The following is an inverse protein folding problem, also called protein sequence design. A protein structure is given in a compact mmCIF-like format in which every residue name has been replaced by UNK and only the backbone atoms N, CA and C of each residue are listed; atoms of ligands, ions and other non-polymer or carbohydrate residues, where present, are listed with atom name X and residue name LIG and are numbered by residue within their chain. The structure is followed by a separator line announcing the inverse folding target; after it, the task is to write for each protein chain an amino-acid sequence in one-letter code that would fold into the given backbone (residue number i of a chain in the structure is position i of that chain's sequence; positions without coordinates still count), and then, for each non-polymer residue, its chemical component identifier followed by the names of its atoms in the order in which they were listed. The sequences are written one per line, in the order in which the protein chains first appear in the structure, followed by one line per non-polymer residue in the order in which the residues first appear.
data_IF_663768689848
#
_entry.id   IF_663768689848
#
_cell.length_a   1.000
_cell.length_b   1.000
_cell.length_c   1.000
_cell.angle_alpha   90.00
_cell.angle_beta   90.00
_cell.angle_gamma   90.00
#
_symmetry.space_group_name_H-M   'P 1'
#
loop_
_entity.id
_entity.type
_entity.pdbx_description
1 polymer ?
#
# COMPACT_ATOMS: atom_id res chain seq x y z
N UNK A 1 20.87 -10.72 -0.19
CA UNK A 1 21.18 -9.15 0.38
C UNK A 1 19.65 -8.71 0.55
N UNK A 2 18.53 -9.65 0.27
CA UNK A 2 16.67 -9.81 0.72
C UNK A 2 16.60 -9.06 1.80
N UNK A 3 17.86 -9.93 3.35
CA UNK A 3 17.39 -9.35 4.57
C UNK A 3 17.57 -8.46 5.20
N UNK A 4 18.43 -7.44 4.15
CA UNK A 4 18.37 -5.89 4.49
C UNK A 4 17.56 -4.96 4.30
N UNK A 5 16.86 -5.09 2.67
CA UNK A 5 16.08 -4.27 2.32
C UNK A 5 14.69 -4.47 3.13
N UNK A 6 14.23 -5.85 3.88
CA UNK A 6 13.04 -5.92 4.42
C UNK A 6 13.32 -4.76 5.81
N UNK A 7 14.56 -4.93 6.77
CA UNK A 7 14.54 -4.61 7.75
C UNK A 7 14.32 -2.30 7.63
N UNK A 8 15.17 -1.77 6.30
CA UNK A 8 14.67 -1.05 6.20
C UNK A 8 13.41 -0.47 5.66
N UNK A 9 12.16 -1.33 4.65
CA UNK A 9 11.33 -0.92 4.38
C UNK A 9 10.34 -1.34 5.53
N UNK A 10 10.70 -1.83 6.81
CA UNK A 10 9.94 -2.22 7.97
C UNK A 10 9.94 -1.09 8.66
N UNK A 11 11.19 -0.70 8.59
CA UNK A 11 11.78 1.09 9.07
C UNK A 11 11.06 2.35 8.95
N UNK A 12 11.27 2.31 7.58
CA UNK A 12 10.27 3.17 7.08
C UNK A 12 8.97 3.28 7.28
N UNK A 13 8.24 2.30 7.18
CA UNK A 13 6.72 2.35 7.63
C UNK A 13 6.70 2.39 9.04
N UNK A 14 7.16 2.21 10.12
CA UNK A 14 7.34 2.17 11.47
C UNK A 14 7.54 3.89 11.64
N UNK A 15 8.75 4.79 10.93
CA UNK A 15 9.26 5.81 11.27
C UNK A 15 8.01 6.78 10.27
N UNK A 16 6.91 6.17 9.44
CA UNK A 16 5.93 7.72 8.61
C UNK A 16 4.82 7.29 9.65
N UNK A 17 4.81 6.03 10.81
CA UNK A 17 3.66 5.90 11.21
C UNK A 17 4.06 7.01 12.67
N UNK A 18 4.67 7.08 13.22
CA UNK A 18 5.66 7.80 14.48
C UNK A 18 5.29 9.64 14.19
N UNK A 19 5.80 9.80 12.66
CA UNK A 19 5.57 10.83 12.21
C UNK A 19 4.55 11.33 11.79
N UNK A 20 3.47 10.54 11.57
CA UNK A 20 1.79 10.40 11.40
C UNK A 20 0.79 11.10 12.91
N UNK A 21 1.51 10.21 13.60
CA UNK A 21 1.28 10.08 15.10
C UNK A 21 1.50 11.90 15.26
N UNK A 22 2.68 12.49 15.10
CA UNK A 22 3.07 13.42 16.11
C UNK A 22 2.81 14.37 15.11
N UNK A 23 2.44 14.78 13.98
CA UNK A 23 1.97 15.58 13.24
C UNK A 23 0.93 16.62 13.43
N UNK A 24 0.10 15.99 14.01
CA UNK A 24 -0.92 16.89 14.30
C UNK A 24 -0.62 17.92 15.78
N UNK A 25 0.23 17.01 16.59
CA UNK A 25 0.40 17.55 17.57
C UNK A 25 1.55 19.06 17.45
N UNK A 26 2.26 18.80 16.24
CA UNK A 26 3.57 19.71 15.68
C UNK A 26 2.85 20.68 14.74
N UNK A 27 1.50 20.53 14.13
CA UNK A 27 1.37 21.58 13.19
C UNK A 27 0.46 22.79 14.32
N UNK A 28 -0.36 21.88 15.08
CA UNK A 28 -1.02 22.90 16.31
C UNK A 28 -0.02 23.80 17.33
N UNK A 29 1.24 23.38 17.56
CA UNK A 29 1.68 24.36 17.67
C UNK A 29 3.03 25.36 16.82
N UNK A 30 2.80 25.37 15.60
CA UNK A 30 3.74 26.04 15.01
C UNK A 30 2.46 27.14 14.21
N UNK A 31 0.86 26.96 14.03
CA UNK A 31 -0.39 27.92 14.10
C UNK A 31 -1.48 27.60 14.74
N UNK A 32 -1.27 27.87 16.01
CA UNK A 32 -2.41 28.38 17.00
C UNK A 32 -4.04 28.45 15.80
N UNK A 33 -3.85 29.56 14.62
CA UNK A 33 -4.78 29.98 14.56
C UNK A 33 -5.25 29.37 12.75
N UNK A 34 -4.53 28.55 12.45
CA UNK A 34 -5.44 27.40 11.25
C UNK A 34 -6.38 27.21 12.00
N UNK A 35 -7.35 27.15 10.95
CA UNK A 35 -9.22 26.65 11.15
C UNK A 35 -8.51 25.79 11.26
N UNK A 36 -9.53 24.56 12.01
CA UNK A 36 -9.63 23.77 12.57
C UNK A 36 -10.07 22.85 10.63
N UNK A 37 -8.82 22.37 9.65
CA UNK A 37 -9.00 21.83 8.58
C UNK A 37 -9.34 20.51 9.67
N UNK A 38 -10.32 20.02 9.60
CA UNK A 38 -10.57 18.90 10.23
C UNK A 38 -9.77 18.09 10.29
N UNK A 39 -8.90 17.87 11.92
CA UNK A 39 -8.19 16.75 11.70
C UNK A 39 -8.09 15.78 11.19
N UNK A 40 -9.50 15.02 11.38
CA UNK A 40 -10.68 13.89 10.32
C UNK A 40 -10.47 14.09 8.97
N UNK A 41 -10.37 14.97 8.29
CA UNK A 41 -10.47 15.43 6.59
C UNK A 41 -9.02 14.79 6.23
N UNK A 42 -8.13 15.62 6.78
CA UNK A 42 -6.53 15.04 6.29
C UNK A 42 -6.09 13.78 6.47
N UNK A 43 -6.28 13.28 7.71
CA UNK A 43 -6.62 11.99 8.69
C UNK A 43 -7.09 11.19 7.75
N UNK A 44 -8.42 11.28 7.34
CA UNK A 44 -9.22 10.14 6.10
C UNK A 44 -8.03 9.86 5.20
N UNK A 45 -7.76 10.98 4.66
CA UNK A 45 -6.52 10.38 3.51
C UNK A 45 -5.77 9.54 3.80
N UNK A 46 -4.75 10.09 5.11
CA UNK A 46 -3.51 9.29 5.85
C UNK A 46 -3.67 8.02 6.37
N UNK A 47 -5.03 8.52 7.04
CA UNK A 47 -5.79 6.92 7.25
C UNK A 47 -5.88 5.37 6.42
N UNK A 48 -6.82 6.05 5.51
CA UNK A 48 -6.53 5.37 4.12
C UNK A 48 -5.35 4.66 3.47
N UNK A 49 -4.30 5.30 3.57
CA UNK A 49 -3.46 5.42 3.42
C UNK A 49 -2.20 4.24 3.94
N UNK A 50 -2.38 4.21 5.79
CA UNK A 50 -2.32 3.87 6.64
C UNK A 50 -2.56 2.26 6.33
N UNK A 51 -4.04 2.58 6.17
CA UNK A 51 -5.00 1.13 6.34
C UNK A 51 -4.47 0.45 5.02
N UNK A 52 -4.25 0.86 3.91
CA UNK A 52 -3.83 0.25 2.78
C UNK A 52 -2.40 -0.42 2.94
N UNK A 53 -1.56 0.16 3.41
CA UNK A 53 -0.05 0.07 3.74
C UNK A 53 0.15 -0.96 4.81
N UNK A 54 -0.98 -0.90 5.93
CA UNK A 54 -1.13 -2.39 6.75
C UNK A 54 -1.50 -3.45 6.25
N UNK A 55 -2.59 -3.50 5.39
CA UNK A 55 -3.24 -4.28 4.92
C UNK A 55 -2.15 -5.09 3.86
N UNK A 56 -1.76 -4.43 3.29
CA UNK A 56 -0.15 -4.92 2.27
C UNK A 56 0.65 -5.61 3.35
N UNK A 57 0.96 -5.05 4.05
CA UNK A 57 1.92 -5.44 5.01
C UNK A 57 1.15 -6.93 5.87
N UNK A 58 0.50 -7.15 6.71
CA UNK A 58 -0.36 -8.05 6.75
C UNK A 58 -0.69 -9.14 5.58
N UNK A 59 -1.48 -8.98 4.44
CA UNK A 59 -1.53 -9.99 3.76
C UNK A 59 0.30 -10.25 2.79
N UNK A 60 1.16 -9.78 2.62
CA UNK A 60 2.33 -9.85 3.03
C UNK A 60 3.05 -10.80 3.42
N UNK A 61 2.81 -10.44 4.94
CA UNK A 61 3.45 -12.14 6.23
C UNK A 61 2.34 -13.15 5.97
N UNK A 62 0.93 -13.31 5.40
CA UNK A 62 0.46 -13.82 5.16
C UNK A 62 0.48 -15.15 4.25
N UNK A 63 1.37 -14.50 3.28
CA UNK A 63 1.48 -15.23 2.05
C UNK A 63 2.48 -15.52 2.34
N UNK A 64 3.88 -14.69 3.04
CA UNK A 64 4.94 -15.59 3.49
C UNK A 64 4.83 -16.49 4.43
N UNK A 65 3.72 -16.87 5.22
CA UNK A 65 3.27 -17.81 6.16
C UNK A 65 2.79 -19.31 5.34
N UNK A 66 1.67 -18.78 4.65
CA UNK A 66 0.80 -19.81 3.97
C UNK A 66 0.83 -20.66 2.89
N UNK A 67 1.89 -19.56 2.52
CA UNK A 67 2.32 -20.13 0.39
C UNK A 67 4.02 -19.92 0.41
N UNK A 68 4.90 -19.74 0.93
CA UNK A 68 6.55 -19.46 1.00
C UNK A 68 7.03 -19.78 -0.51
N UNK A 69 6.29 -20.79 -1.16
CA UNK A 69 6.76 -21.27 -2.50
C UNK A 69 5.94 -19.96 -3.11
N UNK A 70 4.78 -19.30 -3.21
CA UNK A 70 4.69 -17.96 -3.89
C UNK A 70 5.34 -17.26 -3.29
N UNK A 71 5.68 -17.00 -2.57
CA UNK A 71 6.49 -15.91 -1.76
C UNK A 71 8.07 -15.84 -2.67
N UNK A 72 8.51 -17.12 -3.13
CA UNK A 72 9.91 -17.26 -3.49
C UNK A 72 9.81 -17.10 -5.24
N UNK A 73 8.73 -17.75 -5.93
CA UNK A 73 7.91 -17.31 -6.62
C UNK A 73 7.88 -16.01 -7.05
N UNK A 74 7.23 -15.38 -6.80
CA UNK A 74 6.72 -13.73 -6.75
C UNK A 74 8.11 -12.86 -6.71
N UNK A 75 9.40 -13.31 -6.05
CA UNK A 75 10.56 -12.27 -5.78
C UNK A 75 11.32 -12.75 -6.80
N UNK A 76 11.33 -13.86 -7.03
CA UNK A 76 12.93 -14.74 -8.66
C UNK A 76 12.11 -14.87 -9.72
N UNK A 77 10.80 -15.49 -9.53
CA UNK A 77 10.62 -16.26 -11.04
C UNK A 77 9.74 -15.87 -11.99
N UNK A 78 9.23 -14.69 -11.28
CA UNK A 78 7.79 -14.10 -11.66
C UNK A 78 8.12 -13.13 -13.37
N UNK A 79 9.33 -12.37 -12.84
CA UNK A 79 9.77 -11.64 -13.43
C UNK A 79 10.10 -12.50 -15.48
N UNK A 80 10.79 -13.41 -15.13
CA UNK A 80 11.22 -14.37 -16.30
C UNK A 80 10.70 -14.94 -16.66
N UNK A 81 9.30 -15.68 -16.00
CA UNK A 81 8.08 -16.13 -16.33
C UNK A 81 7.04 -15.30 -17.26
N UNK A 82 7.09 -14.01 -16.51
CA UNK A 82 6.10 -13.12 -17.21
C UNK A 82 6.72 -12.15 -18.63
N UNK A 83 8.10 -12.51 -18.84
CA UNK A 83 8.62 -12.27 -19.73
C UNK A 83 8.79 -13.27 -21.09
N UNK A 84 9.07 -14.79 -20.55
CA UNK A 84 8.26 -15.86 -21.38
C UNK A 84 7.32 -15.94 -21.87
N UNK A 85 6.11 -15.00 -21.16
CA UNK A 85 4.92 -15.22 -21.78
C UNK A 85 4.22 -15.02 -23.56
N UNK A 86 3.49 -15.14 -23.75
CA UNK A 86 2.89 -14.96 -24.93
C UNK A 86 2.32 -13.76 -24.91
N UNK A 87 2.63 -12.69 -25.74
CA UNK A 87 2.16 -11.41 -26.03
C UNK A 87 0.40 -11.55 -25.05
N UNK A 88 -0.09 -11.98 -25.91
CA UNK A 88 -1.84 -12.17 -25.44
C UNK A 88 -2.08 -11.76 -24.31
N UNK A 89 -1.40 -12.83 -23.80
CA UNK A 89 -1.83 -12.63 -22.02
C UNK A 89 -0.83 -11.98 -21.22
N UNK A 90 0.02 -11.02 -21.61
CA UNK A 90 0.57 -9.95 -20.99
C UNK A 90 -0.67 -8.90 -21.36
N UNK A 91 -1.12 -8.69 -22.79
CA UNK A 91 -2.03 -7.54 -23.04
C UNK A 91 -3.37 -7.80 -21.89
N UNK A 92 -3.54 -9.03 -21.47
CA UNK A 92 -5.04 -9.58 -20.77
C UNK A 92 -4.50 -9.62 -19.11
N UNK A 93 -3.61 -10.02 -18.81
CA UNK A 93 -3.35 -9.45 -17.21
C UNK A 93 -3.19 -8.21 -17.30
N UNK A 94 -2.49 -6.97 -18.07
CA UNK A 94 -2.51 -6.02 -17.59
C UNK A 94 -3.78 -5.30 -17.56
N UNK A 95 -5.05 -5.53 -18.96
CA UNK A 95 -5.95 -5.19 -18.81
C UNK A 95 -6.94 -5.59 -17.97
N UNK A 96 -6.62 -6.74 -17.40
CA UNK A 96 -7.43 -7.24 -15.96
C UNK A 96 -6.59 -6.55 -14.74
N UNK A 97 -5.83 -5.86 -15.20
CA UNK A 97 -5.38 -5.43 -13.37
C UNK A 97 -6.15 -3.45 -13.68
N UNK A 98 -5.96 -3.14 -14.79
CA UNK A 98 -6.84 -2.21 -15.04
C UNK A 98 -7.91 -2.25 -14.52
N UNK A 99 -8.63 -3.10 -15.21
CA UNK A 99 -10.07 -3.27 -14.92
C UNK A 99 -10.60 -3.43 -13.63
N UNK A 100 -9.80 -3.89 -13.10
CA UNK A 100 -9.68 -4.47 -11.36
C UNK A 100 -9.94 -3.06 -10.65
N UNK A 101 -8.77 -2.06 -11.32
CA UNK A 101 -8.26 -1.07 -10.39
C UNK A 101 -9.37 0.39 -11.15
N UNK A 102 -9.97 0.20 -11.96
CA UNK A 102 -11.69 1.10 -12.06
C UNK A 102 -12.60 0.67 -11.78
N UNK A 103 -12.61 -1.29 -11.14
CA UNK A 103 -13.46 -1.05 -10.28
C UNK A 103 -14.05 -1.03 -8.97
N UNK A 104 -12.56 -1.41 -8.86
CA UNK A 104 -12.05 -0.74 -7.02
C UNK A 104 -12.61 0.66 -6.74
N UNK A 105 -12.26 1.79 -7.96
CA UNK A 105 -12.61 2.96 -7.71
C UNK A 105 -14.10 3.08 -8.03
N UNK A 106 -14.80 3.03 -8.57
CA UNK A 106 -15.73 2.70 -8.55
C UNK A 106 -17.29 2.11 -7.36
N UNK A 107 -16.30 0.90 -6.70
CA UNK A 107 -16.70 0.34 -5.19
C UNK A 107 -16.56 1.47 -4.31
N UNK A 108 -15.31 2.08 -4.31
CA UNK A 108 -14.87 3.24 -3.45
C UNK A 108 -15.95 4.29 -3.54
N UNK A 109 -16.11 4.85 -4.97
CA UNK A 109 -16.72 5.99 -4.79
C UNK A 109 -18.53 5.23 -4.47
N UNK A 110 -18.96 4.32 -4.75
CA UNK A 110 -20.07 4.09 -4.20
C UNK A 110 -20.80 3.80 -3.18
N UNK A 111 -19.75 3.45 -2.73
CA UNK A 111 -19.58 3.62 -0.69
C UNK A 111 -19.75 5.16 -0.30
N UNK A 112 -19.24 5.64 -0.85
CA UNK A 112 -18.74 7.15 -0.26
C UNK A 112 -19.97 8.08 -0.54
N UNK A 113 -21.11 8.01 -1.69
CA UNK A 113 -22.66 8.20 -2.07
C UNK A 113 -23.57 7.79 -0.63
#
# INVERSE_FOLDING_TARGET
SVQRAFHHEGFIIFSSLVVFLLFPFLCRHIDVTSAPVDPGILSIVIMAVLTFLVFKSVTWIVIRIIWPVFHQYSEGDFEQDFRGLYPLHKVLIYLGFYVLLLMSMVFIMGGLL
#
